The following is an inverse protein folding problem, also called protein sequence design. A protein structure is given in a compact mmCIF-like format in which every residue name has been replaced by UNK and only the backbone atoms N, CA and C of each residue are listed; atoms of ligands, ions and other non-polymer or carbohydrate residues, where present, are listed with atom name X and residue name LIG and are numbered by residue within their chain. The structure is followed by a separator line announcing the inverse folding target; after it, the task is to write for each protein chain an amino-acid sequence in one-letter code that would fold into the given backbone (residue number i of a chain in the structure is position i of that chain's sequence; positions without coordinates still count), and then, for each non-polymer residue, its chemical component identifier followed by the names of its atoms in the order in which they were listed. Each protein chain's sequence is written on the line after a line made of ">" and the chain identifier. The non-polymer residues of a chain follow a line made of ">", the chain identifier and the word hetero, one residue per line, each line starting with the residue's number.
data_IF_706589029442
#
_entry.id   IF_706589029442
#
_cell.length_a   1.000
_cell.length_b   1.000
_cell.length_c   1.000
_cell.angle_alpha   90.00
_cell.angle_beta   90.00
_cell.angle_gamma   90.00
#
_symmetry.space_group_name_H-M   'P 1'
#
loop_
_entity.id
_entity.type
_entity.pdbx_description
1 polymer ?
#
# COMPACT_ATOMS: atom_id res chain seq x y z
N UNK A 1 -11.81 -27.74 -0.17
CA UNK A 1 -11.08 -26.64 -0.48
C UNK A 1 -9.95 -26.14 -0.10
N UNK A 2 -8.90 -26.07 -0.93
CA UNK A 2 -7.50 -25.76 -0.37
C UNK A 2 -7.70 -24.03 -0.75
N UNK A 3 -7.87 -23.59 0.65
CA UNK A 3 -8.00 -21.64 0.86
C UNK A 3 -6.39 -21.76 0.71
N UNK A 4 -5.81 -21.19 -0.13
CA UNK A 4 -4.44 -20.25 -0.42
C UNK A 4 -4.76 -18.71 -0.18
N UNK A 5 -4.04 -18.47 0.75
CA UNK A 5 -4.33 -16.46 0.86
C UNK A 5 -2.75 -16.20 0.55
N UNK A 6 -3.10 -15.04 -0.82
CA UNK A 6 -2.00 -14.77 -1.04
C UNK A 6 -1.85 -13.38 -0.20
N UNK A 7 -0.06 -12.44 0.10
CA UNK A 7 0.04 -11.85 0.92
C UNK A 7 1.33 -11.23 -0.04
N UNK A 8 1.07 -9.72 -0.55
CA UNK A 8 2.14 -9.20 -1.45
C UNK A 8 2.44 -8.22 -0.85
N UNK A 9 3.94 -7.84 -1.12
CA UNK A 9 4.76 -6.33 -1.00
C UNK A 9 5.15 -5.55 -2.11
N UNK A 10 5.62 -4.95 -1.81
CA UNK A 10 6.32 -3.86 -3.13
C UNK A 10 7.14 -4.75 -4.83
N UNK A 11 7.69 -5.78 -4.21
CA UNK A 11 8.29 -6.77 -4.79
C UNK A 11 7.52 -7.16 -6.07
N UNK A 12 6.62 -7.62 -5.69
CA UNK A 12 4.86 -8.01 -6.98
C UNK A 12 4.86 -6.21 -8.30
N UNK A 13 5.12 -5.25 -7.71
CA UNK A 13 5.14 -3.77 -8.77
C UNK A 13 6.27 -3.98 -9.61
N UNK A 14 7.45 -4.17 -8.43
CA UNK A 14 8.91 -3.74 -9.30
C UNK A 14 8.92 -4.07 -11.18
N UNK A 15 8.67 -5.02 -11.74
CA UNK A 15 8.41 -5.16 -12.91
C UNK A 15 7.47 -4.54 -13.49
N UNK A 16 6.71 -3.89 -13.22
CA UNK A 16 5.89 -2.73 -13.42
C UNK A 16 6.49 -1.50 -13.55
N UNK A 17 7.61 -1.27 -12.82
CA UNK A 17 8.52 -0.02 -12.90
C UNK A 17 7.98 1.09 -11.84
N UNK A 18 7.70 -0.01 -10.11
CA UNK A 18 7.34 0.86 -9.36
C UNK A 18 8.49 0.27 -8.63
N UNK A 19 9.31 0.98 -7.70
CA UNK A 19 10.37 0.48 -7.16
C UNK A 19 9.97 0.28 -5.81
N UNK A 20 10.71 -0.98 -5.49
CA UNK A 20 10.68 -1.29 -4.36
C UNK A 20 11.13 -0.51 -3.01
N UNK A 21 10.93 -1.10 -1.32
CA UNK A 21 11.27 -0.63 -0.52
C UNK A 21 12.80 -0.09 -0.27
N UNK A 22 13.64 -1.38 -0.81
CA UNK A 22 14.94 -1.76 -0.59
C UNK A 22 15.37 -1.24 -1.78
N UNK A 23 16.00 -0.13 -2.35
CA UNK A 23 16.47 0.27 -3.02
C UNK A 23 16.97 1.51 -3.42
N UNK A 24 18.30 1.81 -3.89
CA UNK A 24 18.62 3.02 -4.24
C UNK A 24 18.01 4.38 -4.78
N UNK A 25 16.97 3.71 -5.41
CA UNK A 25 15.67 4.41 -6.08
C UNK A 25 14.67 4.03 -5.18
N UNK A 26 14.70 3.83 -4.04
CA UNK A 26 13.08 3.17 -3.53
C UNK A 26 12.20 3.85 -3.31
N UNK A 27 10.89 3.91 -2.82
CA UNK A 27 9.72 4.78 -2.71
C UNK A 27 10.51 5.27 -0.95
N UNK A 28 11.05 4.67 -0.74
CA UNK A 28 11.45 5.33 1.02
C UNK A 28 12.75 6.00 0.62
N UNK A 29 13.87 6.19 -0.07
CA UNK A 29 15.18 6.93 -0.39
C UNK A 29 14.48 8.15 -0.70
N UNK A 30 13.55 8.61 -1.45
CA UNK A 30 13.04 9.87 -2.26
C UNK A 30 12.30 10.66 -0.89
N UNK A 31 12.90 11.24 0.34
CA UNK A 31 12.23 11.95 1.39
C UNK A 31 11.82 13.58 0.49
N UNK A 32 11.63 14.74 1.84
CA UNK A 32 11.50 15.69 1.09
C UNK A 32 13.02 15.91 1.34
N UNK A 33 13.05 17.49 0.81
CA UNK A 33 14.86 18.25 1.30
C UNK A 33 15.06 17.85 3.36
N UNK A 34 13.61 18.44 3.91
CA UNK A 34 14.35 18.53 5.69
C UNK A 34 13.65 17.47 6.03
N UNK A 35 12.81 16.28 5.39
CA UNK A 35 12.22 15.41 6.07
C UNK A 35 12.76 13.81 5.13
N UNK A 36 12.95 12.75 6.20
CA UNK A 36 12.46 11.16 5.89
C UNK A 36 11.59 10.77 5.38
N UNK A 37 11.46 9.76 4.88
CA UNK A 37 10.06 9.39 4.43
C UNK A 37 9.08 8.75 4.97
N UNK A 38 9.84 8.19 6.44
CA UNK A 38 9.02 8.03 7.29
C UNK A 38 8.81 8.72 8.38
N UNK A 39 9.01 10.04 8.43
CA UNK A 39 8.42 11.11 9.21
C UNK A 39 7.16 11.91 7.92
N UNK A 40 7.80 11.45 6.96
CA UNK A 40 6.67 12.26 5.83
C UNK A 40 5.84 11.28 5.63
N UNK A 41 5.12 10.42 5.88
CA UNK A 41 4.16 9.27 6.06
C UNK A 41 4.22 8.77 7.35
N UNK A 42 3.79 10.42 7.87
CA UNK A 42 2.90 10.32 9.61
C UNK A 42 1.98 11.55 9.71
N UNK A 43 0.19 10.76 10.45
CA UNK A 43 -0.03 11.78 10.98
C UNK A 43 0.56 12.77 11.27
N UNK A 44 0.87 13.52 12.34
CA UNK A 44 1.26 14.46 12.94
C UNK A 44 1.82 15.12 11.39
N UNK A 45 2.03 14.56 10.23
CA UNK A 45 3.10 15.54 9.40
C UNK A 45 2.05 15.80 8.75
N UNK A 46 0.76 15.47 8.15
CA UNK A 46 -0.32 15.58 7.95
C UNK A 46 -1.08 16.55 8.53
N UNK A 47 -1.09 16.88 10.11
CA UNK A 47 -2.01 17.62 11.06
C UNK A 47 -0.88 19.00 10.74
N UNK A 48 0.50 18.81 11.01
CA UNK A 48 1.30 19.86 10.76
C UNK A 48 1.74 20.88 9.85
N UNK A 49 1.78 20.18 8.83
CA UNK A 49 3.07 20.41 7.76
C UNK A 49 1.38 19.99 5.90
N UNK A 50 0.50 19.89 6.21
CA UNK A 50 -0.05 19.36 5.54
C UNK A 50 0.20 19.47 4.05
N UNK A 51 0.31 20.61 3.25
CA UNK A 51 1.21 21.52 2.51
C UNK A 51 2.50 20.08 1.63
N UNK A 52 3.10 20.42 2.61
CA UNK A 52 4.45 18.97 2.46
C UNK A 52 3.85 17.72 2.21
N UNK A 53 3.14 17.25 3.03
CA UNK A 53 2.78 16.26 3.16
C UNK A 53 2.10 15.80 1.94
N UNK A 54 1.21 16.31 1.41
CA UNK A 54 -0.54 16.32 0.51
C UNK A 54 1.26 16.44 -0.95
N UNK A 55 1.42 16.94 -1.15
CA UNK A 55 2.97 17.27 -2.24
C UNK A 55 3.81 16.09 -2.36
N UNK A 56 4.12 15.60 -1.23
CA UNK A 56 4.87 14.36 -1.24
C UNK A 56 4.05 13.30 -1.72
N UNK A 57 2.86 12.85 -1.40
CA UNK A 57 2.13 11.76 -2.30
C UNK A 57 1.61 11.97 -3.41
N UNK A 58 1.62 13.12 -3.79
CA UNK A 58 1.12 13.73 -5.04
C UNK A 58 2.38 13.29 -6.31
N UNK A 59 3.29 13.74 -5.80
CA UNK A 59 4.76 13.43 -6.71
C UNK A 59 4.84 11.96 -6.71
N UNK A 60 4.23 11.26 -5.70
CA UNK A 60 4.47 9.74 -6.09
C UNK A 60 3.08 9.37 -6.62
N UNK A 61 2.30 9.76 -6.48
CA UNK A 61 0.99 9.04 -7.51
C UNK A 61 1.19 9.37 -8.76
N UNK A 62 1.80 11.10 -9.13
CA UNK A 62 1.61 11.39 -10.40
C UNK A 62 2.57 10.91 -10.93
N UNK A 63 3.99 10.10 -10.41
CA UNK A 63 4.76 9.05 -11.25
C UNK A 63 4.24 7.84 -11.52
N UNK A 64 3.36 7.40 -10.95
CA UNK A 64 2.47 5.76 -11.37
C UNK A 64 1.48 5.54 -11.42
N UNK A 65 0.66 6.46 -11.64
CA UNK A 65 -1.05 6.67 -11.85
C UNK A 65 -1.09 5.93 -13.52
N UNK A 66 -0.17 6.04 -14.65
CA UNK A 66 -0.09 5.58 -15.59
C UNK A 66 0.63 4.15 -15.60
N UNK A 67 1.02 3.97 -14.80
CA UNK A 67 1.62 2.50 -14.54
C UNK A 67 0.44 1.12 -15.01
N UNK A 68 0.74 0.18 -15.68
CA UNK A 68 -0.26 -0.66 -16.17
C UNK A 68 0.41 -1.80 -14.83
N UNK A 69 -0.61 -2.66 -14.42
CA UNK A 69 -0.26 -4.01 -13.82
C UNK A 69 0.34 -5.06 -14.90
N UNK A 70 1.47 -5.70 -14.83
CA UNK A 70 2.17 -6.79 -14.63
C UNK A 70 1.41 -8.45 -14.88
N UNK A 71 2.06 -9.49 -15.43
CA UNK A 71 0.98 -10.55 -15.69
C UNK A 71 0.86 -11.20 -14.34
N UNK A 72 1.90 -10.83 -13.38
CA UNK A 72 1.60 -11.14 -11.45
C UNK A 72 0.07 -10.91 -10.92
N UNK A 73 -0.01 -9.63 -11.46
CA UNK A 73 -1.22 -9.04 -10.78
C UNK A 73 -2.63 -9.41 -11.68
N UNK A 74 -2.59 -9.48 -12.65
CA UNK A 74 -3.32 -10.27 -13.86
C UNK A 74 -3.73 -11.96 -13.41
N UNK A 75 -2.56 -12.38 -12.94
CA UNK A 75 -2.65 -13.89 -12.37
C UNK A 75 -3.64 -13.72 -10.66
N UNK A 76 -2.84 -12.70 -9.71
CA UNK A 76 -3.72 -12.43 -8.69
C UNK A 76 -5.04 -12.22 -8.25
N UNK A 77 -5.32 -11.70 -9.75
CA UNK A 77 -6.74 -11.12 -10.19
C UNK A 77 -8.28 -11.65 -9.49
N UNK A 78 -8.15 -12.68 -9.34
CA UNK A 78 -9.18 -14.05 -8.89
C UNK A 78 -8.76 -14.72 -7.70
N UNK A 79 -7.49 -14.43 -7.06
CA UNK A 79 -6.90 -14.89 -5.91
C UNK A 79 -7.50 -14.13 -5.07
N UNK A 80 -7.97 -14.86 -3.48
CA UNK A 80 -8.07 -13.91 -2.16
C UNK A 80 -6.19 -13.38 -1.73
N UNK A 81 -6.15 -12.01 -1.82
CA UNK A 81 -5.32 -11.18 -2.10
C UNK A 81 -5.22 -10.26 -0.48
N UNK A 82 -4.17 -10.39 0.32
CA UNK A 82 -4.16 -9.15 1.16
C UNK A 82 -2.37 -8.36 0.50
N UNK A 83 -2.78 -7.10 -0.19
CA UNK A 83 -1.95 -5.91 -0.41
C UNK A 83 -1.19 -5.27 0.85
N UNK A 84 -0.08 -5.18 0.89
CA UNK A 84 0.65 -4.05 1.29
C UNK A 84 1.16 -2.75 0.48
N UNK A 85 0.32 -2.98 -0.75
CA UNK A 85 1.30 -1.95 -2.49
C UNK A 85 -0.11 -0.90 -1.92
N UNK A 86 0.09 0.33 -2.38
CA UNK A 86 -1.05 0.98 -1.98
C UNK A 86 -1.20 1.94 -3.68
N UNK A 87 -0.36 1.12 -4.44
CA UNK A 87 -0.19 1.90 -6.14
C UNK A 87 -1.63 1.27 -6.41
N UNK A 88 -2.37 0.60 -6.30
CA UNK A 88 -3.91 -0.18 -6.84
C UNK A 88 -3.54 -0.86 -8.03
N UNK A 89 -2.19 -1.22 -7.90
CA UNK A 89 -2.91 -1.84 -9.42
C UNK A 89 -3.41 -3.66 -9.44
N UNK A 90 -3.48 -4.10 -8.05
CA UNK A 90 -4.16 -5.06 -8.01
C UNK A 90 -5.36 -4.65 -8.47
N UNK A 91 -6.35 -3.42 -8.48
CA UNK A 91 -7.72 -3.30 -8.73
C UNK A 91 -7.65 -2.96 -10.00
N UNK A 92 -6.66 -2.52 -10.35
CA UNK A 92 -6.37 -2.23 -11.82
C UNK A 92 -6.25 -3.48 -12.84
N UNK A 93 -5.74 -4.51 -12.18
CA UNK A 93 -5.63 -5.96 -12.75
C UNK A 93 -7.04 -6.80 -12.78
N UNK A 94 -8.15 -6.18 -12.58
CA UNK A 94 -9.19 -6.80 -11.95
C UNK A 94 -9.58 -7.26 -10.61
N UNK A 95 -8.87 -7.50 -10.18
CA UNK A 95 -9.44 -8.39 -8.43
C UNK A 95 -10.13 -7.08 -7.73
N UNK A 96 -11.34 -7.42 -7.80
CA UNK A 96 -12.28 -6.99 -7.26
C UNK A 96 -12.70 -6.87 -5.52
N UNK A 97 -12.01 -7.84 -5.10
CA UNK A 97 -11.86 -8.32 -3.44
C UNK A 97 -11.11 -8.77 -2.78
N UNK A 98 -9.91 -8.15 -3.00
CA UNK A 98 -8.82 -7.85 -2.33
C UNK A 98 -8.62 -6.64 -1.07
N UNK A 99 -7.71 -6.64 -0.63
CA UNK A 99 -7.68 -5.88 1.29
C UNK A 99 -6.55 -5.29 0.47
N UNK A 100 -6.09 -4.09 0.58
CA UNK A 100 -5.48 -3.51 0.69
C UNK A 100 -5.09 -2.41 2.14
N UNK A 101 -4.26 -3.10 2.50
CA UNK A 101 -4.15 -3.47 4.00
C UNK A 101 -3.58 -1.92 4.58
N UNK A 102 -2.90 -1.63 3.77
CA UNK A 102 -2.26 0.01 3.84
C UNK A 102 -2.72 1.09 3.29
N UNK A 103 -4.00 0.88 2.52
CA UNK A 103 -4.94 1.29 1.47
C UNK A 103 -4.63 2.22 0.19
N UNK A 104 -4.78 2.83 0.04
CA UNK A 104 -4.92 3.10 -1.68
C UNK A 104 -4.03 4.42 -2.09
N UNK A 105 -2.98 5.40 -2.93
CA UNK A 105 -2.86 6.38 -3.04
C UNK A 105 -3.99 7.22 -4.19
N UNK A 106 -4.78 5.94 -4.91
CA UNK A 106 -5.80 6.72 -5.47
C UNK A 106 -7.22 7.13 -4.75
N UNK A 107 -7.13 6.95 -3.51
CA UNK A 107 -8.51 6.91 -2.65
C UNK A 107 -8.52 8.15 -1.62
N UNK A 108 -9.03 8.76 -0.96
CA UNK A 108 -9.10 9.59 -0.37
C UNK A 108 -10.66 8.99 1.11
N UNK A 109 -10.88 9.71 2.56
CA UNK A 109 -11.40 9.32 3.16
C UNK A 109 -11.57 10.75 3.95
N UNK A 110 -12.58 11.18 4.43
CA UNK A 110 -12.47 12.27 5.46
C UNK A 110 -11.48 12.12 6.50
N UNK A 111 -10.65 13.16 7.02
CA UNK A 111 -10.25 13.43 8.23
C UNK A 111 -10.86 13.21 9.25
N UNK A 112 -10.86 12.09 9.63
CA UNK A 112 -11.73 11.85 11.10
C UNK A 112 -10.60 11.16 12.05
N UNK A 113 -11.06 10.66 13.32
CA UNK A 113 -10.68 9.72 14.32
C UNK A 113 -10.27 8.09 13.57
N UNK A 114 -9.34 7.44 13.67
CA UNK A 114 -9.26 6.67 13.17
C UNK A 114 -9.80 5.42 13.36
N UNK A 115 -10.79 5.22 14.20
CA UNK A 115 -11.89 4.37 14.46
C UNK A 115 -13.41 4.25 13.78
N UNK A 116 -13.53 5.82 13.43
CA UNK A 116 -15.06 5.85 12.50
C UNK A 116 -15.00 5.16 11.03
N UNK A 117 -15.79 4.56 11.28
CA UNK A 117 -16.48 4.00 10.22
C UNK A 117 -16.71 4.97 9.14
N UNK A 118 -15.89 4.26 7.95
CA UNK A 118 -16.14 5.26 6.62
C UNK A 118 -15.66 4.73 5.38
N UNK A 119 -16.34 4.73 4.03
CA UNK A 119 -15.90 4.08 2.98
C UNK A 119 -14.77 5.04 2.09
N UNK A 120 -13.62 4.69 1.25
CA UNK A 120 -12.98 5.34 0.73
C UNK A 120 -13.66 5.65 -0.69
N UNK A 121 -13.25 6.62 -1.13
CA UNK A 121 -13.82 7.49 -2.47
C UNK A 121 -12.99 7.75 -3.23
N UNK A 122 -12.78 8.01 -4.42
CA UNK A 122 -11.98 8.44 -5.73
C UNK A 122 -11.42 9.76 -4.82
N UNK A 123 -9.97 10.02 -4.96
CA UNK A 123 -8.69 11.04 -5.13
C UNK A 123 -9.08 12.14 -6.40
N UNK A 124 -8.93 13.07 -5.96
CA UNK A 124 -9.21 14.44 -7.37
C UNK A 124 -7.71 14.51 -7.52
N UNK A 125 -6.71 13.50 -7.66
CA UNK A 125 -5.41 14.06 -8.10
C UNK A 125 -5.46 14.41 -9.38
N UNK A 126 -6.01 13.35 -10.41
CA UNK A 126 -6.28 13.60 -11.69
C UNK A 126 -6.40 15.17 -12.28
N UNK A 127 -7.38 15.50 -11.88
CA UNK A 127 -7.73 17.12 -11.76
C UNK A 127 -6.70 18.25 -11.68
N UNK A 128 -5.72 18.11 -11.22
CA UNK A 128 -4.53 18.65 -11.13
C UNK A 128 -3.23 18.53 -12.30
N UNK A 129 -3.71 19.93 -13.09
CA UNK A 129 -2.95 19.94 -13.94
C UNK A 129 -0.95 19.90 -13.87
N UNK A 130 -0.26 18.81 -14.19
CA UNK A 130 1.00 18.98 -14.21
C UNK A 130 1.26 19.48 -15.66
N UNK A 131 0.66 19.10 -16.70
CA UNK A 131 1.26 19.22 -17.82
C UNK A 131 1.81 20.76 -18.53
N UNK A 132 1.88 21.99 -17.45
CA UNK A 132 2.00 23.32 -17.51
C UNK A 132 3.10 23.22 -16.81
N UNK A 133 3.27 22.26 -16.33
CA UNK A 133 5.37 22.37 -15.52
C UNK A 133 4.93 23.47 -14.51
N UNK A 134 3.96 22.95 -13.15
CA UNK A 134 3.80 24.07 -11.96
C UNK A 134 4.74 24.16 -10.93
N UNK A 135 5.09 24.64 -10.77
CA UNK A 135 6.32 25.00 -9.07
C UNK A 135 5.47 24.41 -8.25
N UNK A 136 6.36 23.73 -7.36
CA UNK A 136 5.39 23.37 -6.29
C UNK A 136 5.13 24.01 -4.84
N UNK A 137 5.22 25.32 -5.02
CA UNK A 137 3.91 26.31 -4.33
C UNK A 137 2.54 26.26 -5.14
N UNK A 138 2.69 26.63 -6.52
CA UNK A 138 1.97 26.09 -7.07
C UNK A 138 0.62 24.58 -6.89
N UNK A 139 1.68 23.72 -7.17
CA UNK A 139 0.72 22.64 -6.67
C UNK A 139 0.91 22.27 -4.95
N UNK A 140 1.15 22.97 -3.97
CA UNK A 140 0.93 23.23 -2.22
C UNK A 140 -0.78 23.44 -2.39
N UNK A 141 -0.72 24.78 -3.16
CA UNK A 141 -2.32 25.35 -3.40
C UNK A 141 -3.01 24.52 -3.69
N UNK A 142 -2.70 24.42 -4.89
CA UNK A 142 -3.84 23.64 -5.92
C UNK A 142 -4.40 22.11 -4.63
N UNK A 143 -3.30 21.37 -4.29
CA UNK A 143 -3.42 20.38 -3.34
C UNK A 143 -4.24 20.80 -2.04
N UNK A 144 -3.64 21.82 -1.20
CA UNK A 144 -5.04 22.11 -0.22
C UNK A 144 -5.88 22.71 0.03
N UNK A 145 -6.61 22.87 -1.52
CA UNK A 145 -7.73 23.31 -1.87
C UNK A 145 -8.90 21.85 -2.22
N UNK A 146 -8.45 21.34 -3.02
CA UNK A 146 -8.58 20.08 -3.19
C UNK A 146 -8.54 19.22 -2.13
N UNK A 147 -8.12 18.73 -1.22
CA UNK A 147 -7.92 18.21 0.13
C UNK A 147 -8.80 19.00 1.23
N UNK A 148 -9.29 20.08 0.85
CA UNK A 148 -10.67 21.09 1.47
C UNK A 148 -9.73 21.84 3.33
N UNK A 149 -8.21 22.34 2.76
CA UNK A 149 -7.76 22.20 4.06
C UNK A 149 -7.02 23.95 4.00
N UNK A 150 -8.02 24.18 4.80
CA UNK A 150 -8.04 25.84 5.03
C UNK A 150 -6.78 26.23 6.15
N UNK A 151 -6.77 28.16 5.72
CA UNK A 151 -5.45 28.23 6.55
C UNK A 151 -6.55 29.12 7.63
N UNK A 152 -6.11 28.40 8.93
CA UNK A 152 -6.34 28.82 10.44
C UNK A 152 -5.46 29.66 11.11
N UNK A 153 -5.66 31.34 11.42
CA UNK A 153 -4.95 31.89 11.56
C UNK A 153 -3.28 31.96 10.44
N UNK A 154 -2.14 32.01 10.75
CA UNK A 154 -1.18 31.90 9.96
C UNK A 154 -0.74 30.36 9.71
N UNK A 155 -1.37 29.36 9.72
CA UNK A 155 -1.05 27.89 9.26
C UNK A 155 -2.10 27.58 8.48
N UNK A 156 -1.89 26.28 7.69
CA UNK A 156 -3.47 25.61 7.22
C UNK A 156 -3.03 24.22 8.34
N UNK A 157 -4.09 24.40 8.14
CA UNK A 157 -4.88 22.71 9.16
C UNK A 157 -5.74 22.43 8.58
N UNK A 158 -6.06 21.15 8.60
CA UNK A 158 -6.81 19.98 8.24
C UNK A 158 -7.82 19.92 9.89
N UNK A 159 -9.22 19.59 9.22
CA UNK A 159 -10.34 20.28 9.72
C UNK A 159 -11.43 18.51 9.47
N UNK A 160 -11.36 18.46 11.16
CA UNK A 160 -12.52 17.11 11.72
C UNK A 160 -13.86 16.89 10.93
N UNK A 161 -13.45 15.83 9.88
CA UNK A 161 -15.04 16.06 9.46
C UNK A 161 -15.43 16.68 7.77
N UNK A 162 -14.34 17.67 7.55
CA UNK A 162 -14.31 18.46 6.68
C UNK A 162 -13.16 18.36 5.73
N UNK A 163 -12.15 17.84 5.78
CA UNK A 163 -10.92 18.27 5.35
C UNK A 163 -10.32 16.36 4.92
N UNK A 164 -10.18 16.32 3.52
CA UNK A 164 -9.70 14.57 2.98
C UNK A 164 -8.52 14.72 3.44
N UNK A 165 -7.76 13.44 3.65
CA UNK A 165 -7.21 12.90 3.83
C UNK A 165 -6.51 11.53 3.01
N UNK A 166 -5.06 11.46 2.15
CA UNK A 166 -5.38 9.81 1.27
C UNK A 166 -5.47 8.90 2.27
N UNK A 167 -6.31 7.74 1.27
CA UNK A 167 -6.43 6.33 2.16
C UNK A 167 -5.37 5.71 2.29
N UNK A 168 -4.30 6.07 3.02
CA UNK A 168 -3.16 5.47 3.48
C UNK A 168 -3.19 4.82 4.59
N UNK A 169 -2.56 4.24 5.64
CA UNK A 169 -2.17 3.93 6.42
C UNK A 169 -0.74 4.32 7.08
N UNK A 170 -0.96 5.36 7.94
CA UNK A 170 0.16 5.94 8.28
C UNK A 170 1.46 5.38 9.10
N UNK A 171 2.30 5.99 9.19
CA UNK A 171 3.68 5.18 10.46
C UNK A 171 3.29 5.12 11.87
N UNK A 172 2.72 6.48 12.71
CA UNK A 172 1.61 6.46 13.49
C UNK A 172 0.30 5.86 13.64
N UNK A 173 -0.14 5.54 12.78
CA UNK A 173 -1.27 5.12 12.89
C UNK A 173 -1.44 3.32 12.79
N UNK A 174 -2.93 3.19 13.66
CA UNK A 174 -2.77 1.34 14.14
C UNK A 174 -3.95 0.83 12.90
N UNK A 175 -3.58 -0.77 12.36
CA UNK A 175 -4.72 -0.81 11.64
C UNK A 175 -6.09 -1.10 11.79
N UNK A 176 -6.99 -0.74 11.44
CA UNK A 176 -8.48 -0.68 12.38
C UNK A 176 -9.51 -1.14 10.62
N UNK A 177 -11.05 -1.44 11.13
CA UNK A 177 -11.41 -1.92 10.13
C UNK A 177 -11.67 -1.01 8.90
N UNK A 178 -11.07 0.38 9.10
CA UNK A 178 -11.41 1.41 7.83
C UNK A 178 -10.20 0.83 5.94
N UNK A 179 -9.11 -0.12 6.93
CA UNK A 179 -8.38 -0.61 6.55
C UNK A 179 -8.95 -2.11 6.65
N UNK A 180 -9.80 -2.83 6.55
CA UNK A 180 -10.20 -3.92 6.47
C UNK A 180 -9.41 -5.56 7.45
N UNK A 181 -9.01 -4.58 9.35
CA UNK A 181 -8.40 -5.48 9.34
C UNK A 181 -8.87 -7.03 10.27
N UNK A 182 -9.70 -6.91 10.47
CA UNK A 182 -10.73 -8.00 10.95
C UNK A 182 -11.14 -8.93 9.96
N UNK A 183 -11.15 -8.49 8.76
CA UNK A 183 -11.65 -9.37 7.66
C UNK A 183 -10.31 -10.23 7.30
N UNK A 184 -9.36 -9.53 6.96
CA UNK A 184 -7.74 -9.69 7.17
C UNK A 184 -7.50 -10.99 8.03
N UNK A 185 -7.59 -10.45 9.32
CA UNK A 185 -7.63 -11.83 10.17
C UNK A 185 -8.23 -13.01 10.25
N UNK A 186 -9.76 -12.64 9.46
CA UNK A 186 -10.03 -13.85 9.53
C UNK A 186 -9.78 -14.56 8.35
N UNK A 187 -9.48 -14.15 6.72
CA UNK A 187 -8.84 -14.46 5.96
C UNK A 187 -7.51 -15.33 6.03
N UNK A 188 -6.49 -15.04 7.49
CA UNK A 188 -5.70 -15.15 7.86
C UNK A 188 -5.86 -16.53 8.54
N UNK A 189 -6.79 -16.47 9.33
CA UNK A 189 -7.80 -17.92 10.29
C UNK A 189 -8.09 -19.01 9.53
N UNK A 190 -9.07 -18.99 8.50
CA UNK A 190 -9.06 -20.12 7.15
C UNK A 190 -8.62 -20.30 5.74
N UNK A 191 -7.86 -19.40 5.87
CA UNK A 191 -6.41 -20.10 5.10
C UNK A 191 -5.87 -21.45 5.59
N UNK A 192 -5.88 -22.50 4.28
CA UNK A 192 -4.77 -23.67 4.50
C UNK A 192 -3.39 -23.61 4.63
N UNK A 193 -3.19 -22.54 3.60
CA UNK A 193 -1.95 -22.32 3.02
C UNK A 193 -1.33 -20.51 2.84
N UNK A 194 -0.03 -20.29 3.31
CA UNK A 194 0.02 -18.76 2.74
C UNK A 194 0.74 -18.13 1.97
N UNK A 195 0.60 -17.40 0.92
CA UNK A 195 2.24 -17.26 -0.40
C UNK A 195 2.12 -16.15 0.42
N UNK A 196 3.22 -15.80 0.22
CA UNK A 196 4.23 -14.40 0.62
C UNK A 196 5.10 -13.84 -0.65
N UNK A 197 4.38 -13.18 -1.37
CA UNK A 197 5.44 -12.44 -2.52
C UNK A 197 5.80 -11.09 -2.64
N UNK A 198 6.89 -10.82 -2.78
CA UNK A 198 7.54 -9.52 -2.89
C UNK A 198 7.38 -8.67 -1.52
N UNK A 199 7.64 -9.56 -0.15
CA UNK A 199 7.85 -8.75 0.88
C UNK A 199 8.74 -9.08 1.95
N UNK A 200 9.21 -7.70 2.17
CA UNK A 200 10.71 -7.93 3.16
C UNK A 200 10.11 -8.40 4.59
N UNK A 201 8.91 -8.49 5.06
CA UNK A 201 8.66 -8.84 6.53
C UNK A 201 8.98 -7.76 7.40
N UNK A 202 8.73 -6.47 6.79
CA UNK A 202 9.57 -5.47 7.82
C UNK A 202 8.60 -4.75 8.47
N UNK A 203 7.04 -4.96 7.75
CA UNK A 203 5.70 -4.57 8.49
C UNK A 203 4.89 -5.30 8.81
N UNK A 204 4.35 -5.25 10.34
CA UNK A 204 3.71 -5.88 11.19
C UNK A 204 2.86 -6.44 10.74
N UNK A 205 2.02 -6.37 9.05
CA UNK A 205 1.12 -7.43 8.67
C UNK A 205 1.86 -8.56 8.57
N UNK A 206 2.73 -8.75 8.46
CA UNK A 206 3.47 -10.10 7.62
C UNK A 206 3.98 -10.63 9.38
N UNK A 207 4.13 -9.89 10.10
CA UNK A 207 4.51 -10.36 11.60
C UNK A 207 3.25 -11.17 12.16
N UNK A 208 1.91 -10.52 11.72
CA UNK A 208 0.42 -10.86 12.15
C UNK A 208 0.10 -12.44 11.37
N UNK A 209 0.43 -11.90 9.99
CA UNK A 209 0.15 -13.44 9.10
C UNK A 209 0.84 -14.40 9.44
N UNK A 210 2.39 -14.08 9.67
CA UNK A 210 3.47 -15.59 9.57
C UNK A 210 3.04 -15.78 11.51
N UNK A 211 2.72 -15.51 12.24
CA UNK A 211 2.57 -15.80 13.68
C UNK A 211 0.75 -16.53 13.16
N UNK A 212 0.23 -16.32 12.65
CA UNK A 212 -1.42 -16.94 12.67
C UNK A 212 -0.60 -18.55 11.79
N UNK A 213 0.08 -18.38 10.72
CA UNK A 213 0.13 -19.45 10.28
C UNK A 213 0.79 -20.57 10.52
N UNK A 214 2.00 -20.38 11.33
CA UNK A 214 3.04 -20.93 12.22
C UNK A 214 2.38 -21.65 13.52
N UNK A 215 1.12 -20.74 13.91
CA UNK A 215 0.50 -21.35 15.40
C UNK A 215 -0.60 -22.36 14.99
N UNK A 216 -0.88 -22.32 13.84
CA UNK A 216 -1.80 -23.52 13.44
C UNK A 216 -1.24 -24.17 12.12
N UNK A 217 0.23 -24.31 11.66
CA UNK A 217 1.34 -25.46 12.03
C UNK A 217 0.88 -25.74 9.99
N UNK A 218 0.51 -24.41 9.29
CA UNK A 218 0.07 -24.52 7.87
C UNK A 218 1.29 -24.29 6.89
N UNK A 219 1.37 -24.85 5.64
CA UNK A 219 2.38 -24.73 4.65
C UNK A 219 2.38 -23.07 4.10
N UNK A 220 3.66 -22.43 3.92
CA UNK A 220 4.19 -21.14 3.72
C UNK A 220 5.05 -21.55 2.63
N UNK A 221 4.48 -20.71 1.52
CA UNK A 221 5.40 -19.99 0.60
C UNK A 221 6.44 -18.72 0.76
N UNK A 222 7.45 -18.89 0.35
CA UNK A 222 7.91 -16.97 0.31
C UNK A 222 8.70 -17.31 -1.14
N UNK A 223 8.06 -16.52 -1.98
CA UNK A 223 8.69 -15.83 -2.92
C UNK A 223 9.33 -14.57 -3.23
N UNK A 224 10.52 -14.50 -3.38
CA UNK A 224 11.85 -12.90 -3.77
C UNK A 224 12.82 -13.82 -4.30
N UNK A 225 13.21 -12.53 -5.29
CA UNK A 225 14.53 -13.02 -5.58
C UNK A 225 15.46 -13.19 -4.34
N UNK A 226 15.21 -12.59 -3.76
CA UNK A 226 16.50 -12.52 -2.34
C UNK A 226 15.51 -13.10 -1.16
N UNK A 227 14.92 -14.31 -0.94
CA UNK A 227 13.76 -14.40 0.48
C UNK A 227 14.70 -14.26 1.76
N UNK A 228 13.82 -13.64 2.60
CA UNK A 228 13.92 -13.58 3.48
C UNK A 228 13.90 -14.90 4.43
N UNK A 229 15.08 -15.38 5.10
CA UNK A 229 15.31 -16.67 5.38
C UNK A 229 14.71 -16.80 7.24
N UNK A 230 13.73 -17.65 7.42
CA UNK A 230 12.95 -17.70 8.54
C UNK A 230 13.22 -18.60 9.71
N UNK A 231 12.99 -19.00 10.43
CA UNK A 231 13.07 -19.90 11.20
C UNK A 231 11.91 -20.55 11.49
N UNK A 232 11.85 -21.21 10.66
CA UNK A 232 10.26 -22.53 10.55
C UNK A 232 10.40 -23.63 9.67
N UNK A 233 10.26 -24.42 9.88
CA UNK A 233 10.18 -26.13 9.05
C UNK A 233 9.26 -26.01 7.90
N UNK A 234 8.07 -25.13 7.75
CA UNK A 234 6.93 -25.72 7.09
C UNK A 234 6.93 -24.67 5.82
N UNK A 235 7.80 -24.02 5.51
CA UNK A 235 8.72 -23.09 4.75
C UNK A 235 9.22 -23.70 3.65
N UNK A 236 8.22 -23.21 2.25
CA UNK A 236 8.78 -23.35 0.83
C UNK A 236 9.58 -22.24 0.34
N UNK A 237 10.89 -21.85 -0.68
CA UNK A 237 11.14 -21.26 -0.57
C UNK A 237 11.66 -21.28 -2.06
N UNK A 238 10.82 -20.10 -3.20
CA UNK A 238 11.16 -19.49 -4.36
C UNK A 238 11.47 -18.79 -4.96
N UNK A 239 13.39 -18.67 -5.11
CA UNK A 239 14.54 -17.57 -5.59
C UNK A 239 13.77 -17.54 -6.71
N UNK A 240 12.47 -16.54 -7.16
CA UNK A 240 12.06 -15.98 -7.94
C UNK A 240 11.85 -14.95 -8.20
N UNK A 241 11.32 -14.48 -9.22
CA UNK A 241 10.53 -13.06 -8.99
C UNK A 241 8.78 -13.11 -9.56
N UNK A 242 7.74 -12.60 -8.46
CA UNK A 242 6.69 -12.45 -8.91
C UNK A 242 5.95 -13.08 -10.41
N UNK A 243 6.50 -13.07 -11.16
CA UNK A 243 5.84 -13.35 -12.39
C UNK A 243 6.36 -14.43 -12.51
N UNK A 244 7.66 -14.96 -12.83
CA UNK A 244 8.17 -16.40 -12.66
C UNK A 244 7.13 -17.62 -11.85
N UNK A 245 7.17 -16.99 -10.58
CA UNK A 245 6.18 -17.81 -9.72
C UNK A 245 4.74 -18.12 -10.24
N UNK A 246 3.95 -17.03 -10.54
CA UNK A 246 3.01 -17.57 -11.23
C UNK A 246 3.02 -17.91 -12.73
N UNK A 247 3.88 -17.88 -13.50
CA UNK A 247 3.80 -18.98 -14.70
C UNK A 247 4.03 -20.04 -14.57
N UNK A 248 4.91 -20.78 -13.52
CA UNK A 248 5.34 -21.68 -13.05
C UNK A 248 4.19 -22.82 -12.67
N UNK A 249 3.17 -21.64 -11.60
CA UNK A 249 2.13 -22.28 -11.22
C UNK A 249 0.86 -22.68 -12.16
N UNK A 250 0.31 -21.68 -13.47
CA UNK A 250 -0.29 -21.43 -14.35
C UNK A 250 0.02 -22.90 -15.08
N UNK A 251 1.10 -23.30 -15.26
CA UNK A 251 1.61 -24.58 -15.94
C UNK A 251 1.89 -26.00 -15.03
N UNK A 252 1.16 -25.65 -13.88
CA UNK A 252 1.16 -26.91 -12.71
C UNK A 252 -0.36 -27.30 -12.64
N UNK A 253 -1.25 -25.87 -13.02
CA UNK A 253 -2.93 -25.97 -13.12
C UNK A 253 -3.60 -27.15 -14.17
#
# INVERSE_FOLDING_TARGET
>A
MNEELFITGAGVSASSGIPTFRGNDGFWTVGSENYTPQEMATRWMYENNPADFLLWYFKRFASYRTVKPNSAHYWLADKKLITQNIDGLDGRAGNTDYISIHGRLDKVVYYRNEMDKQLPFDAEWDEIDITSNPTDEVLKEKLLEKFKIRKIGNTFSPEIGISLKPYVLLFDEIYTDLYRISEAEQWMKIANKMIFIGTSFSVNITSIALRSAISRGIDIDIVDPEPVKLDYENIEYFKMTAEEYCEMKKLKS
#
